data_IF_730173655657
#
_entry.id   IF_730173655657
#
_cell.length_a   1.000
_cell.length_b   1.000
_cell.length_c   1.000
_cell.angle_alpha   90.00
_cell.angle_beta   90.00
_cell.angle_gamma   90.00
#
_symmetry.space_group_name_H-M   'P 1'
#
loop_
_entity.id
_entity.type
_entity.pdbx_description
1 polymer ?
#
# COMPACT_ATOMS: atom_id res chain seq x y z
N UNK A 1 -13.67 9.01 -23.21
CA UNK A 1 -13.14 9.28 -21.91
C UNK A 1 -11.46 10.12 -21.72
N UNK A 2 -11.23 11.29 -20.73
CA UNK A 2 -9.82 11.99 -21.26
C UNK A 2 -9.21 11.40 -20.41
N UNK A 3 -7.92 11.43 -21.20
CA UNK A 3 -6.77 11.26 -20.53
C UNK A 3 -6.26 11.42 -18.84
N UNK A 4 -5.78 10.83 -18.46
CA UNK A 4 -5.26 10.90 -17.08
C UNK A 4 -4.31 10.80 -16.80
N UNK A 5 -3.13 11.43 -16.26
CA UNK A 5 -1.95 11.24 -16.48
C UNK A 5 -1.44 11.40 -14.56
N UNK A 6 -0.01 10.62 -14.42
CA UNK A 6 0.59 10.99 -12.99
C UNK A 6 1.44 11.98 -13.67
N UNK A 7 1.73 12.67 -12.86
CA UNK A 7 3.35 13.29 -13.22
C UNK A 7 4.52 13.62 -12.00
N UNK A 8 3.60 12.85 -10.50
CA UNK A 8 4.71 12.91 -9.39
C UNK A 8 4.46 11.77 -8.68
N UNK A 9 5.29 11.25 -8.21
CA UNK A 9 5.48 9.78 -7.15
C UNK A 9 6.18 10.14 -6.40
N UNK A 10 6.25 9.86 -4.82
CA UNK A 10 6.40 9.77 -4.34
C UNK A 10 6.25 8.99 -2.75
N UNK A 11 7.39 8.77 -1.80
CA UNK A 11 7.03 7.96 -0.94
C UNK A 11 7.83 8.34 0.71
N UNK A 12 7.67 7.98 1.86
CA UNK A 12 8.57 8.23 2.70
C UNK A 12 9.67 6.99 2.77
N UNK A 13 10.67 6.62 3.31
CA UNK A 13 11.17 5.54 3.91
C UNK A 13 9.72 4.73 4.67
N UNK A 14 9.72 3.66 4.68
CA UNK A 14 8.89 2.66 5.53
C UNK A 14 9.34 2.50 6.87
N UNK A 15 9.15 2.86 7.64
CA UNK A 15 9.66 2.31 9.33
C UNK A 15 9.21 1.14 9.95
N UNK A 16 9.95 0.62 11.03
CA UNK A 16 9.65 -0.58 11.38
C UNK A 16 8.40 -0.26 12.46
N UNK A 17 7.47 -1.27 13.34
CA UNK A 17 6.72 -1.03 14.34
C UNK A 17 7.40 -0.64 15.66
N UNK A 18 7.15 0.83 16.09
CA UNK A 18 7.54 1.59 17.30
C UNK A 18 9.35 1.59 16.90
N UNK A 19 9.75 2.16 15.54
CA UNK A 19 10.99 1.95 14.99
C UNK A 19 11.30 3.38 14.75
N UNK A 20 12.03 4.23 14.11
CA UNK A 20 12.46 5.61 13.77
C UNK A 20 10.50 6.42 13.72
N UNK A 21 9.97 6.42 13.10
CA UNK A 21 9.41 7.09 12.85
C UNK A 21 8.00 7.04 14.02
N UNK A 22 8.47 6.13 14.89
CA UNK A 22 7.16 6.34 15.77
C UNK A 22 6.68 7.62 16.46
N UNK A 23 7.76 8.70 16.54
CA UNK A 23 6.88 10.12 16.83
C UNK A 23 6.65 10.99 15.90
N UNK A 24 5.99 10.54 14.44
CA UNK A 24 5.95 11.17 13.18
C UNK A 24 4.35 10.44 12.90
N UNK A 25 3.48 11.74 13.31
CA UNK A 25 2.24 10.97 13.12
C UNK A 25 2.01 10.94 11.17
N UNK A 26 0.56 10.28 11.39
CA UNK A 26 0.14 10.07 9.82
C UNK A 26 0.05 11.41 9.45
N UNK A 27 -0.22 12.33 9.92
CA UNK A 27 -0.76 13.67 8.94
C UNK A 27 0.67 14.09 8.75
N UNK A 28 1.58 14.62 9.39
CA UNK A 28 3.16 14.88 9.08
C UNK A 28 3.45 14.05 7.90
N UNK A 29 3.54 12.69 7.95
CA UNK A 29 4.09 11.91 6.99
C UNK A 29 3.34 12.06 5.57
N UNK A 30 2.62 12.01 5.74
CA UNK A 30 1.75 12.36 4.03
C UNK A 30 1.84 13.65 3.93
N UNK A 31 1.97 14.91 4.87
CA UNK A 31 2.34 16.17 4.50
C UNK A 31 3.54 16.19 3.44
N UNK A 32 4.94 15.40 4.48
CA UNK A 32 5.99 15.81 3.87
C UNK A 32 5.73 15.24 2.36
N UNK A 33 5.55 14.63 2.24
CA UNK A 33 5.43 13.62 0.40
C UNK A 33 4.37 14.69 -0.06
N UNK A 34 3.34 15.08 0.22
CA UNK A 34 2.84 15.84 -0.64
C UNK A 34 3.28 16.89 -1.08
N UNK A 35 3.99 17.41 0.21
CA UNK A 35 4.64 18.94 -0.12
C UNK A 35 6.09 18.67 -1.37
N UNK A 36 7.01 17.53 -0.97
CA UNK A 36 7.69 16.96 -2.03
C UNK A 36 7.44 17.27 -3.29
N UNK A 37 6.27 16.65 -3.79
CA UNK A 37 5.08 15.91 -5.16
C UNK A 37 5.30 17.28 -5.45
N UNK A 38 4.76 18.26 -4.87
CA UNK A 38 4.56 19.70 -5.56
C UNK A 38 5.90 20.63 -5.45
N UNK A 39 6.89 20.06 -4.86
CA UNK A 39 8.32 21.41 -5.03
C UNK A 39 8.54 20.55 -6.18
N UNK A 40 8.52 18.83 -6.87
CA UNK A 40 9.06 18.56 -7.58
C UNK A 40 8.95 18.77 -8.94
N UNK A 41 7.41 19.14 -9.16
CA UNK A 41 6.79 19.33 -9.90
C UNK A 41 6.57 20.66 -10.95
N UNK A 42 7.05 21.67 -9.61
CA UNK A 42 7.54 23.38 -9.80
C UNK A 42 5.76 23.82 -9.75
N UNK A 43 4.97 23.10 -8.85
CA UNK A 43 3.53 23.44 -8.99
C UNK A 43 3.59 24.60 -8.16
N UNK A 44 2.09 25.60 -8.13
CA UNK A 44 1.76 26.62 -6.83
C UNK A 44 0.72 25.66 -6.34
N UNK A 45 0.91 25.40 -5.00
CA UNK A 45 -0.29 24.82 -4.36
C UNK A 45 -1.90 25.27 -4.48
N UNK A 46 -1.84 26.41 -5.24
CA UNK A 46 -3.40 26.84 -5.39
C UNK A 46 -3.58 26.42 -6.20
N UNK A 47 -2.96 25.79 -7.24
CA UNK A 47 -4.02 24.53 -8.31
C UNK A 47 -4.38 23.47 -8.26
N UNK A 48 -3.84 23.14 -6.80
CA UNK A 48 -4.51 21.85 -6.55
C UNK A 48 -6.02 21.88 -6.33
N UNK A 49 -6.86 20.61 -6.68
CA UNK A 49 -8.39 21.17 -6.50
C UNK A 49 -8.54 19.92 -5.23
N UNK A 50 -7.93 19.22 -5.09
CA UNK A 50 -8.08 18.33 -3.78
C UNK A 50 -6.77 17.18 -3.32
N UNK A 51 -6.94 16.77 -2.02
CA UNK A 51 -5.82 15.80 -2.02
C UNK A 51 -6.93 14.44 -0.89
N UNK A 52 -6.79 13.51 -1.45
CA UNK A 52 -7.01 12.59 -1.07
C UNK A 52 -6.77 11.28 -0.44
N UNK A 53 -6.31 11.07 0.81
CA UNK A 53 -5.76 10.44 1.91
C UNK A 53 -6.80 8.96 2.45
N UNK A 54 -5.83 8.21 2.21
CA UNK A 54 -6.38 7.19 2.89
C UNK A 54 -5.78 6.81 4.31
N UNK A 55 -6.05 6.30 4.65
CA UNK A 55 -5.69 6.17 6.35
C UNK A 55 -6.69 5.15 6.97
N UNK A 56 -7.02 4.00 7.67
CA UNK A 56 -7.21 3.32 8.31
C UNK A 56 -7.28 2.99 9.37
N UNK A 57 -6.17 3.54 10.18
CA UNK A 57 -6.49 4.14 12.32
C UNK A 57 -6.44 5.23 12.34
N UNK A 58 -7.58 6.12 12.23
CA UNK A 58 -7.56 7.85 12.63
C UNK A 58 -8.04 8.02 13.75
N UNK A 59 -8.00 6.78 15.33
CA UNK A 59 -8.60 6.85 15.81
C UNK A 59 -7.39 7.74 17.18
N UNK A 60 -7.92 8.80 17.88
CA UNK A 60 -6.48 9.69 18.61
C UNK A 60 -6.24 10.85 17.79
N UNK A 61 -5.88 10.64 16.43
CA UNK A 61 -5.03 11.68 15.45
C UNK A 61 -5.99 13.07 15.27
N UNK A 62 -7.46 13.27 15.71
CA UNK A 62 -7.79 14.35 15.46
C UNK A 62 -8.24 14.83 14.34
N UNK A 63 -9.18 15.28 13.94
CA UNK A 63 -10.13 15.62 12.43
C UNK A 63 -9.33 15.62 11.24
N UNK A 64 -9.91 14.76 11.03
CA UNK A 64 -9.74 14.75 9.13
C UNK A 64 -8.39 14.43 9.01
N UNK A 65 -7.57 13.21 9.04
CA UNK A 65 -5.85 13.03 8.43
C UNK A 65 -5.57 13.49 7.29
N UNK A 66 -6.15 13.71 6.44
CA UNK A 66 -6.69 13.98 4.94
C UNK A 66 -6.53 15.55 4.99
N UNK A 67 -7.25 16.23 5.88
CA UNK A 67 -6.79 17.46 5.68
C UNK A 67 -6.31 18.25 6.80
N UNK A 68 -5.41 17.18 7.90
CA UNK A 68 -4.19 17.72 8.40
C UNK A 68 -3.32 17.40 7.24
N UNK A 69 -3.35 16.58 6.46
CA UNK A 69 -2.20 16.86 5.58
C UNK A 69 -1.50 17.60 5.10
N UNK A 70 -2.87 18.84 4.29
CA UNK A 70 -3.08 19.55 3.23
C UNK A 70 -2.75 20.70 4.38
N UNK A 71 -2.83 20.94 5.19
CA UNK A 71 -2.24 22.24 6.62
C UNK A 71 -0.80 21.92 6.60
N UNK A 72 -0.70 20.75 7.28
CA UNK A 72 0.78 20.94 7.33
C UNK A 72 1.66 20.40 6.78
N UNK A 73 1.19 20.46 4.92
CA UNK A 73 1.93 20.48 3.88
C UNK A 73 2.49 21.88 3.24
N UNK A 74 1.69 23.21 4.17
CA UNK A 74 1.84 24.25 3.74
C UNK A 74 0.53 24.96 2.68
N UNK A 75 -0.28 24.17 2.20
CA UNK A 75 -1.39 24.31 1.42
C UNK A 75 -2.37 25.67 1.54
N UNK A 76 -2.94 26.17 0.93
CA UNK A 76 -4.11 27.21 0.77
C UNK A 76 -5.28 26.81 1.80
N UNK A 77 -6.01 27.58 2.42
CA UNK A 77 -7.09 26.61 3.04
C UNK A 77 -8.28 26.21 2.26
N UNK A 78 -8.32 27.20 1.37
CA UNK A 78 -9.12 26.39 -0.47
C UNK A 78 -8.84 25.18 -0.90
N UNK A 79 -7.76 24.55 -0.88
CA UNK A 79 -7.62 23.49 -1.36
C UNK A 79 -8.41 22.23 -0.17
N UNK A 80 -8.98 21.79 -1.32
CA UNK A 80 -10.17 20.65 -0.21
C UNK A 80 -9.04 18.98 0.26
N UNK A 81 -9.36 19.15 1.23
CA UNK A 81 -8.42 17.52 2.07
C UNK A 81 -9.50 16.47 2.57
N UNK A 82 -9.43 15.27 2.58
CA UNK A 82 -10.38 14.17 3.25
C UNK A 82 -9.55 13.05 2.84
N UNK A 83 -10.13 12.06 4.07
CA UNK A 83 -9.59 10.89 4.24
C UNK A 83 -10.59 9.53 3.25
N UNK A 84 -10.07 8.74 3.09
CA UNK A 84 -10.51 7.34 2.75
C UNK A 84 -10.23 6.28 3.31
N UNK A 85 -11.02 5.06 3.85
CA UNK A 85 -10.99 3.92 4.57
C UNK A 85 -11.39 2.81 3.39
N UNK A 86 -10.38 2.08 3.30
CA UNK A 86 -10.71 0.70 2.40
C UNK A 86 -9.93 -0.14 3.19
N UNK A 87 -9.14 -0.53 4.42
CA UNK A 87 -8.65 -0.90 4.85
C UNK A 87 -7.39 -0.84 3.86
N UNK A 88 -6.66 -2.18 3.66
CA UNK A 88 -5.35 -2.04 2.64
C UNK A 88 -5.22 -1.75 1.63
N UNK A 89 -6.60 -1.17 1.15
CA UNK A 89 -6.74 -0.75 -0.54
C UNK A 89 -7.03 0.60 0.24
N UNK A 90 -7.08 1.37 0.66
CA UNK A 90 -7.25 2.96 1.13
C UNK A 90 -6.28 3.63 0.18
N UNK A 91 -5.16 3.38 0.37
CA UNK A 91 -4.66 4.78 -0.46
C UNK A 91 -4.50 4.15 -2.01
N UNK A 92 -4.91 3.15 -2.51
CA UNK A 92 -5.50 2.89 -4.14
C UNK A 92 -6.49 3.30 -4.56
N UNK A 93 -7.49 3.54 -3.47
CA UNK A 93 -8.98 3.71 -3.50
C UNK A 93 -8.70 4.92 -4.19
N UNK A 94 -8.11 6.04 -2.90
CA UNK A 94 -7.89 7.26 -2.74
C UNK A 94 -7.16 7.72 -4.77
N UNK A 95 -6.19 7.17 -4.96
CA UNK A 95 -5.89 6.95 -6.50
C UNK A 95 -6.80 6.60 -6.91
N UNK A 96 -7.61 5.83 -7.33
CA UNK A 96 -8.48 5.47 -7.87
C UNK A 96 -9.63 6.53 -8.18
N UNK A 97 -10.44 7.03 -7.23
CA UNK A 97 -11.23 7.71 -7.03
C UNK A 97 -10.73 9.57 -7.47
N UNK A 98 -9.43 9.81 -6.90
CA UNK A 98 -8.88 11.01 -8.02
C UNK A 98 -9.02 11.16 -9.77
N UNK A 99 -8.88 9.47 -10.00
CA UNK A 99 -8.93 9.38 -11.31
C UNK A 99 -10.43 9.36 -12.02
N UNK A 100 -11.23 8.92 -11.15
CA UNK A 100 -12.50 8.98 -11.75
C UNK A 100 -13.14 10.46 -11.51
N UNK A 101 -12.76 11.09 -11.02
CA UNK A 101 -13.46 12.91 -10.90
C UNK A 101 -12.37 13.83 -11.94
N UNK A 102 -11.32 13.52 -12.08
CA UNK A 102 -10.30 13.98 -13.54
C UNK A 102 -11.37 13.23 -14.49
N UNK A 103 -11.84 12.10 -14.81
CA UNK A 103 -12.84 11.60 -15.87
C UNK A 103 -13.95 12.39 -16.19
N UNK A 104 -14.30 12.19 -14.67
CA UNK A 104 -15.95 13.04 -15.00
C UNK A 104 -15.73 14.54 -15.54
N UNK A 105 -14.85 14.97 -14.98
CA UNK A 105 -14.32 16.53 -15.48
C UNK A 105 -14.90 17.58 -14.13
N UNK A 106 -14.38 16.80 -12.77
CA UNK A 106 -15.06 17.20 -11.76
C UNK A 106 -13.70 18.12 -11.19
N UNK A 107 -12.62 17.67 -11.52
CA UNK A 107 -11.26 18.17 -11.44
C UNK A 107 -10.17 18.10 -12.33
N UNK A 108 -9.21 18.68 -12.08
CA UNK A 108 -8.15 18.52 -13.02
C UNK A 108 -6.60 18.44 -12.50
N UNK A 109 -6.55 18.65 -11.07
CA UNK A 109 -4.84 18.27 -10.58
C UNK A 109 -5.70 17.63 -9.36
N UNK A 110 -5.50 16.65 -8.91
CA UNK A 110 -5.33 15.62 -7.34
C UNK A 110 -4.25 15.55 -6.90
N UNK A 111 -3.95 14.88 -5.75
CA UNK A 111 -3.13 14.78 -5.20
C UNK A 111 -3.22 13.26 -4.35
N UNK A 112 -3.31 11.97 -4.25
CA UNK A 112 -3.91 11.05 -3.82
C UNK A 112 -3.06 9.37 -3.51
N UNK A 113 -3.44 8.97 -2.45
CA UNK A 113 -2.07 7.97 -1.81
C UNK A 113 -2.89 7.74 -0.61
N UNK A 114 -1.77 7.52 0.42
CA UNK A 114 -2.22 6.88 2.05
C UNK A 114 -1.14 7.25 2.91
N UNK A 115 -1.11 7.64 3.90
CA UNK A 115 -0.41 7.55 5.22
C UNK A 115 -0.98 6.55 6.15
N UNK A 116 0.00 6.06 6.83
CA UNK A 116 -0.39 5.53 8.17
C UNK A 116 0.38 5.35 9.24
N UNK A 117 0.07 5.67 10.36
CA UNK A 117 1.40 5.30 11.76
C UNK A 117 0.98 4.39 12.70
N UNK A 118 1.12 3.09 12.31
CA UNK A 118 0.23 1.83 13.05
C UNK A 118 1.31 1.94 14.73
N UNK A 119 2.17 2.72 14.55
CA UNK A 119 3.16 2.61 15.99
C UNK A 119 2.05 3.59 16.87
N UNK A 120 1.58 4.68 16.27
CA UNK A 120 0.21 5.76 16.86
C UNK A 120 -0.78 5.34 16.96
N UNK A 121 -1.12 3.64 16.68
CA UNK A 121 -2.32 3.39 16.75
C UNK A 121 -2.45 3.44 18.74
N UNK A 122 -4.16 3.92 18.80
CA UNK A 122 -4.08 3.98 20.76
C UNK A 122 -5.11 2.65 20.82
N UNK A 123 -5.06 2.13 21.73
CA UNK A 123 -5.56 1.65 22.73
C UNK A 123 -7.23 2.37 23.16
N UNK A 124 -8.24 1.23 22.67
CA UNK A 124 -9.39 2.39 22.73
C UNK A 124 -10.44 1.21 24.72
N UNK A 125 -11.02 2.47 24.49
CA UNK A 125 -12.34 1.71 26.03
C UNK A 125 -13.29 1.53 25.18
N UNK A 126 -14.28 0.76 25.43
CA UNK A 126 -15.69 0.18 25.05
C UNK A 126 -16.43 1.40 25.16
N UNK A 127 -17.21 1.85 24.55
CA UNK A 127 -18.65 3.08 24.54
C UNK A 127 -19.36 3.02 26.26
N UNK A 128 -19.66 1.83 26.92
CA UNK A 128 -20.23 1.60 27.98
C UNK A 128 -19.51 2.32 29.36
N UNK A 129 -18.11 2.44 28.72
CA UNK A 129 -18.05 3.64 29.75
C UNK A 129 -18.33 5.09 30.02
N UNK A 130 -18.91 5.60 28.70
CA UNK A 130 -19.77 6.69 28.81
C UNK A 130 -20.92 6.86 29.68
N UNK A 131 -21.25 5.73 30.06
CA UNK A 131 -22.52 5.54 30.50
C UNK A 131 -22.58 4.87 32.46
N UNK A 132 -21.56 4.73 32.51
CA UNK A 132 -20.72 4.25 33.82
C UNK A 132 -20.54 3.17 33.57
N UNK A 133 -19.62 2.08 33.66
CA UNK A 133 -18.93 0.81 34.53
C UNK A 133 -19.45 0.85 35.52
N UNK A 134 -20.52 0.01 36.17
CA UNK A 134 -21.21 -0.02 37.41
C UNK A 134 -20.34 -0.83 37.88
N UNK A 135 -20.14 -2.53 37.49
CA UNK A 135 -19.62 -3.31 38.19
C UNK A 135 -19.18 -4.29 36.69
N UNK A 136 -18.45 -5.27 37.10
CA UNK A 136 -16.73 -6.02 36.37
C UNK A 136 -16.02 -5.48 35.56
N UNK A 137 -15.43 -6.12 35.55
CA UNK A 137 -14.04 -5.70 34.85
C UNK A 137 -14.67 -5.34 33.32
N UNK A 138 -13.63 -4.53 32.41
CA UNK A 138 -13.82 -4.22 30.93
C UNK A 138 -12.54 -4.15 29.98
N UNK A 139 -12.71 -5.26 28.90
CA UNK A 139 -11.47 -4.81 28.22
C UNK A 139 -11.12 -3.58 27.30
N UNK A 140 -9.79 -3.49 27.29
CA UNK A 140 -9.54 -2.30 26.60
C UNK A 140 -8.79 -3.63 25.14
N UNK A 141 -9.30 -2.56 23.90
CA UNK A 141 -8.56 -3.09 23.11
C UNK A 141 -7.92 -1.84 21.86
N UNK A 142 -7.14 -3.11 21.48
CA UNK A 142 -5.74 -2.23 20.46
C UNK A 142 -6.56 -2.20 19.53
N UNK A 143 -6.82 -0.79 19.45
CA UNK A 143 -7.44 -0.02 17.80
C UNK A 143 -6.85 -0.96 16.57
N UNK A 144 -4.83 -0.86 16.35
CA UNK A 144 -4.51 -1.59 15.55
C UNK A 144 -4.71 -3.18 15.02
N UNK A 145 -5.00 -3.39 15.97
CA UNK A 145 -5.36 -5.32 16.20
C UNK A 145 -6.96 -5.16 15.61
N UNK A 146 -7.87 -4.78 16.24
CA UNK A 146 -9.13 -4.67 16.07
C UNK A 146 -9.70 -4.41 14.71
N UNK A 147 -9.06 -3.38 14.66
CA UNK A 147 -9.87 -2.39 13.01
C UNK A 147 -9.09 -2.71 11.96
N UNK A 148 -8.00 -3.10 11.82
CA UNK A 148 -6.96 -3.12 11.03
C UNK A 148 -6.52 -4.79 10.75
N UNK A 149 -6.36 -5.66 11.52
CA UNK A 149 -6.16 -7.01 11.34
C UNK A 149 -7.01 -8.21 11.80
N UNK A 150 -8.36 -7.88 12.41
CA UNK A 150 -9.27 -9.08 12.92
C UNK A 150 -10.22 -8.43 11.91
N UNK A 151 -10.80 -10.08 11.25
CA UNK A 151 -12.04 -9.72 10.55
C UNK A 151 -13.47 -9.30 10.68
N UNK A 152 -14.30 -8.42 10.80
CA UNK A 152 -15.01 -7.77 11.23
C UNK A 152 -16.35 -8.71 11.35
N UNK A 153 -16.49 -9.61 10.66
CA UNK A 153 -17.82 -10.97 10.61
C UNK A 153 -17.28 -12.14 11.35
N UNK A 154 -16.18 -12.72 11.32
CA UNK A 154 -15.61 -13.53 11.65
C UNK A 154 -14.73 -13.51 13.14
N UNK A 155 -14.29 -12.54 13.36
CA UNK A 155 -13.86 -11.95 14.26
C UNK A 155 -12.22 -13.20 14.14
N UNK A 156 -11.73 -13.53 13.06
CA UNK A 156 -10.60 -14.16 12.57
C UNK A 156 -9.27 -13.36 12.30
N UNK A 157 -8.39 -13.46 12.83
CA UNK A 157 -7.20 -12.52 12.50
C UNK A 157 -6.79 -12.67 10.81
N UNK A 158 -6.50 -11.79 10.48
CA UNK A 158 -6.13 -11.87 8.78
C UNK A 158 -4.86 -13.02 8.29
N UNK A 159 -4.06 -13.08 9.38
CA UNK A 159 -3.48 -14.71 8.57
C UNK A 159 -4.00 -15.65 9.11
N UNK A 160 -5.46 -16.03 9.69
CA UNK A 160 -6.09 -17.15 9.55
C UNK A 160 -6.53 -17.15 7.88
N UNK A 161 -6.89 -16.10 7.97
CA UNK A 161 -7.03 -16.11 6.02
C UNK A 161 -6.26 -16.22 5.28
N UNK A 162 -5.18 -16.45 5.24
CA UNK A 162 -3.67 -16.76 4.64
C UNK A 162 -3.41 -18.11 5.17
N UNK A 163 -4.17 -19.02 6.44
CA UNK A 163 -3.80 -20.15 6.25
C UNK A 163 -5.50 -20.95 5.76
N UNK A 164 -6.26 -20.01 5.44
CA UNK A 164 -7.67 -20.84 4.41
C UNK A 164 -6.95 -20.97 2.95
N UNK A 165 -6.24 -20.05 2.34
CA UNK A 165 -6.11 -20.21 1.37
C UNK A 165 -4.60 -21.21 0.95
N UNK A 166 -4.00 -21.41 2.48
CA UNK A 166 -2.75 -22.61 2.43
C UNK A 166 -3.58 -23.53 2.09
N UNK A 167 -4.46 -24.03 2.89
CA UNK A 167 -5.31 -25.12 2.72
C UNK A 167 -6.43 -25.72 1.35
N UNK A 168 -6.80 -24.30 1.23
CA UNK A 168 -7.42 -24.39 -0.51
C UNK A 168 -6.65 -24.56 -1.39
N UNK A 169 -5.38 -24.36 -1.82
CA UNK A 169 -4.77 -24.15 -3.09
C UNK A 169 -2.72 -25.13 -2.34
N UNK A 170 -3.03 -25.43 -1.05
CA UNK A 170 -2.14 -27.22 -0.90
C UNK A 170 -0.61 -26.57 -0.90
N UNK A 171 -0.65 -24.67 -0.46
CA UNK A 171 1.01 -24.11 -0.32
C UNK A 171 1.68 -24.86 0.24
N UNK A 172 3.10 -25.19 0.50
CA UNK A 172 3.72 -26.03 1.68
C UNK A 172 4.52 -24.37 2.32
N UNK A 173 4.98 -25.19 3.37
CA UNK A 173 5.58 -24.21 4.27
C UNK A 173 6.87 -23.89 3.82
N UNK A 174 7.60 -24.21 2.67
CA UNK A 174 8.80 -24.30 2.43
C UNK A 174 8.44 -23.47 0.72
N UNK A 175 7.75 -23.03 -0.01
CA UNK A 175 7.15 -22.39 -0.43
C UNK A 175 7.24 -20.88 -0.46
N UNK A 176 6.10 -20.90 0.59
CA UNK A 176 5.92 -20.13 1.46
C UNK A 176 7.43 -18.95 2.18
N UNK A 177 8.63 -19.90 2.59
CA UNK A 177 9.45 -19.24 3.13
C UNK A 177 10.34 -18.91 1.66
N UNK A 178 10.50 -20.13 0.70
CA UNK A 178 11.25 -19.28 -0.49
C UNK A 178 10.94 -18.39 -0.88
N UNK A 179 9.34 -17.74 -1.17
CA UNK A 179 9.17 -16.79 -1.61
C UNK A 179 9.14 -15.26 -0.45
N UNK A 180 9.79 -15.54 0.59
CA UNK A 180 9.82 -14.76 1.58
C UNK A 180 11.20 -14.39 1.95
N UNK A 181 11.98 -15.44 1.44
CA UNK A 181 13.53 -15.07 1.23
C UNK A 181 14.04 -14.17 0.34
N UNK A 182 13.10 -14.47 -1.04
CA UNK A 182 13.07 -14.11 -2.24
C UNK A 182 13.02 -12.40 -2.42
N UNK A 183 11.59 -11.95 -1.70
CA UNK A 183 11.48 -10.97 -1.20
C UNK A 183 12.61 -10.19 -0.46
N UNK A 184 13.00 -10.69 0.84
CA UNK A 184 13.89 -10.11 1.13
C UNK A 184 15.25 -9.85 0.42
N UNK A 185 15.66 -10.52 -0.13
CA UNK A 185 16.84 -10.36 -1.21
C UNK A 185 16.52 -9.38 -2.38
N UNK A 186 16.07 -9.68 -2.77
CA UNK A 186 15.36 -7.91 -3.71
C UNK A 186 15.43 -7.37 -2.87
N UNK A 187 14.74 -6.85 -1.65
CA UNK A 187 14.48 -5.34 -1.35
C UNK A 187 15.66 -5.00 -0.97
N UNK A 188 16.77 -6.20 -0.08
CA UNK A 188 18.00 -5.45 0.33
C UNK A 188 18.62 -5.20 -0.71
N UNK A 189 18.83 -5.53 -1.85
CA UNK A 189 19.28 -5.47 -3.10
C UNK A 189 19.19 -3.81 -3.63
N UNK A 190 17.85 -3.60 -3.94
CA UNK A 190 17.25 -2.84 -3.86
C UNK A 190 17.27 -1.32 -3.09
N UNK A 191 17.59 -1.60 -1.72
CA UNK A 191 18.37 -0.45 -1.08
C UNK A 191 19.69 -0.35 -1.00
N UNK A 192 20.11 -1.17 -1.22
CA UNK A 192 21.83 -1.10 -1.33
C UNK A 192 22.49 -0.46 -2.24
N UNK A 193 21.47 -0.67 -3.51
CA UNK A 193 21.96 -0.31 -4.82
C UNK A 193 21.09 1.46 -4.87
N UNK A 194 20.51 1.82 -4.10
CA UNK A 194 19.91 3.01 -4.31
C UNK A 194 18.16 3.22 -5.31
N UNK A 195 17.95 2.28 -5.16
CA UNK A 195 16.92 1.65 -6.36
C UNK A 195 15.76 2.45 -5.80
N UNK A 196 15.64 2.98 -4.67
CA UNK A 196 14.37 3.43 -4.21
C UNK A 196 14.77 5.20 -4.37
N UNK A 197 15.86 5.82 -4.54
CA UNK A 197 16.23 6.93 -4.24
C UNK A 197 15.48 8.17 -4.90
N UNK A 198 15.22 7.82 -6.04
CA UNK A 198 13.66 8.75 -6.50
C UNK A 198 12.71 8.79 -6.57
N UNK A 199 12.43 7.67 -5.54
CA UNK A 199 10.80 7.66 -4.61
C UNK A 199 11.00 8.03 -3.41
N UNK A 200 11.83 7.87 -2.53
CA UNK A 200 11.63 7.84 -1.15
C UNK A 200 11.93 9.57 -1.23
N UNK A 201 11.07 10.57 0.00
CA UNK A 201 11.69 11.48 0.58
C UNK A 201 12.00 11.44 2.12
N UNK A 202 13.11 12.46 1.95
CA UNK A 202 13.99 12.37 2.86
C UNK A 202 13.45 12.84 4.13
N UNK A 203 13.41 12.32 5.50
CA UNK A 203 13.00 12.83 6.59
C UNK A 203 13.85 13.30 7.65
N UNK A 204 13.90 14.60 8.59
CA UNK A 204 14.57 14.88 9.71
C UNK A 204 13.67 14.46 10.42
N UNK A 205 14.01 13.08 11.33
CA UNK A 205 13.10 12.56 12.42
C UNK A 205 13.92 12.60 13.45
N UNK A 206 13.19 12.52 15.07
CA UNK A 206 14.00 12.36 16.57
C UNK A 206 13.40 10.95 17.07
N UNK A 207 14.86 10.80 17.14
CA UNK A 207 14.99 9.01 17.74
C UNK A 207 15.78 9.41 18.97
N UNK A 208 14.84 9.35 20.23
CA UNK A 208 15.52 9.49 21.46
C UNK A 208 15.52 10.71 21.76
N UNK A 209 17.19 11.59 21.84
CA UNK A 209 17.84 12.53 22.00
C UNK A 209 18.04 13.33 20.20
N UNK A 210 18.25 12.59 19.42
CA UNK A 210 19.30 12.83 18.37
C UNK A 210 17.93 13.37 17.41
N UNK A 211 18.42 13.77 16.09
CA UNK A 211 17.53 13.58 15.11
C UNK A 211 18.38 12.96 13.83
N UNK A 212 17.86 12.19 13.63
CA UNK A 212 18.22 11.42 12.17
C UNK A 212 17.79 12.03 10.90
N UNK A 213 18.20 11.69 9.14
CA UNK A 213 17.65 11.79 8.63
C UNK A 213 17.86 10.58 7.73
N UNK A 214 16.13 10.33 8.25
CA UNK A 214 15.25 8.86 7.64
C UNK A 214 15.03 9.08 5.66
N UNK A 215 15.79 8.63 5.29
CA UNK A 215 15.87 8.45 4.00
C UNK A 215 15.66 6.81 2.74
N UNK A 216 15.66 6.03 4.11
CA UNK A 216 15.82 4.70 3.65
C UNK A 216 14.16 3.84 4.19
N UNK A 217 13.78 2.51 3.70
CA UNK A 217 13.33 1.69 3.93
C UNK A 217 14.21 0.86 5.60
N UNK A 218 13.59 1.06 6.56
CA UNK A 218 14.38 0.10 7.79
C UNK A 218 13.72 -0.99 8.02
N UNK A 219 12.33 -1.83 7.46
CA UNK A 219 12.23 -2.82 7.78
C UNK A 219 12.97 -4.15 7.06
N UNK A 220 13.61 -3.41 5.62
CA UNK A 220 14.53 -5.05 5.26
C UNK A 220 15.50 -5.78 5.97
N UNK A 221 15.11 -7.03 6.77
CA UNK A 221 15.91 -7.93 7.44
C UNK A 221 16.88 -8.70 6.95
N UNK A 222 18.33 -8.14 7.31
CA UNK A 222 19.27 -8.86 6.64
C UNK A 222 19.97 -9.88 7.06
N UNK A 223 19.36 -10.58 7.97
CA UNK A 223 19.85 -11.14 9.03
C UNK A 223 18.76 -12.70 8.70
N UNK A 224 17.72 -12.46 7.90
CA UNK A 224 17.03 -13.47 7.57
C UNK A 224 17.84 -14.43 6.50
N UNK A 225 17.29 -15.84 6.79
CA UNK A 225 17.68 -17.26 6.02
C UNK A 225 16.90 -18.12 6.14
N UNK A 226 17.27 -19.05 4.90
CA UNK A 226 16.07 -19.82 4.93
C UNK A 226 16.27 -21.17 6.16
N UNK A 227 17.41 -21.15 7.04
CA UNK A 227 17.43 -22.22 8.14
C UNK A 227 16.59 -21.43 9.24
N UNK A 228 17.10 -19.75 9.19
CA UNK A 228 16.19 -19.24 10.31
C UNK A 228 14.49 -19.28 10.09
N UNK A 229 14.37 -19.18 8.59
CA UNK A 229 12.30 -19.05 8.72
C UNK A 229 12.50 -20.34 8.95
N UNK A 230 12.89 -21.67 8.78
CA UNK A 230 12.27 -23.17 9.00
C UNK A 230 12.20 -23.15 10.23
N UNK A 231 12.77 -22.33 11.21
CA UNK A 231 13.16 -22.94 12.84
C UNK A 231 11.15 -22.02 13.66
N UNK A 232 10.69 -21.03 12.46
CA UNK A 232 9.88 -20.07 13.38
C UNK A 232 8.64 -20.88 13.29
N UNK A 233 7.80 -20.67 14.80
CA UNK A 233 6.43 -21.57 14.62
C UNK A 233 5.12 -20.31 14.15
N UNK A 234 4.31 -21.31 13.54
CA UNK A 234 3.15 -21.01 13.00
C UNK A 234 2.66 -19.95 13.83
N UNK A 235 2.32 -18.46 13.52
CA UNK A 235 1.66 -17.26 14.19
C UNK A 235 0.09 -17.20 14.42
N UNK A 236 -0.17 -18.14 13.51
CA UNK A 236 -2.30 -17.52 13.74
C UNK A 236 -2.86 -19.09 13.80
N UNK A 237 -2.33 -20.13 13.63
CA UNK A 237 -2.75 -21.50 13.98
C UNK A 237 -2.21 -22.39 14.59
N UNK A 238 -2.41 -23.58 15.20
CA UNK A 238 -1.21 -24.30 16.33
C UNK A 238 -0.44 -25.04 15.21
N UNK A 239 -1.41 -25.60 13.99
CA UNK A 239 -0.48 -26.30 13.45
C UNK A 239 -0.12 -25.64 11.98
N UNK A 240 -0.31 -24.79 11.87
CA UNK A 240 -0.55 -23.79 10.60
C UNK A 240 1.18 -23.88 9.61
N UNK A 241 1.29 -22.92 8.99
CA UNK A 241 2.49 -22.63 8.22
C UNK A 241 2.92 -21.02 7.92
N UNK A 242 1.80 -20.35 8.51
CA UNK A 242 1.95 -18.85 8.08
C UNK A 242 2.83 -18.42 9.51
N UNK A 243 3.85 -17.83 9.01
CA UNK A 243 4.48 -17.17 9.99
C UNK A 243 5.14 -15.65 10.19
N UNK A 244 5.70 -15.38 11.16
CA UNK A 244 6.07 -13.99 11.48
C UNK A 244 7.44 -13.48 10.39
N UNK A 245 7.55 -14.62 9.78
CA UNK A 245 8.71 -14.47 8.53
C UNK A 245 8.43 -14.47 7.37
N UNK A 246 6.82 -15.20 7.13
CA UNK A 246 6.26 -15.54 5.46
C UNK A 246 5.22 -14.55 5.52
N UNK A 247 4.80 -13.32 6.48
CA UNK A 247 3.89 -12.51 6.36
C UNK A 247 4.31 -11.19 6.00
N UNK A 248 3.97 -9.95 5.93
CA UNK A 248 4.45 -8.79 5.91
C UNK A 248 4.29 -7.93 7.63
N UNK A 249 4.94 -7.29 7.89
CA UNK A 249 4.94 -6.61 9.34
C UNK A 249 3.98 -5.56 9.52
N UNK A 250 4.01 -4.63 10.51
CA UNK A 250 3.45 -3.53 10.98
C UNK A 250 4.51 -2.38 11.14
N UNK A 251 4.03 -1.52 10.17
CA UNK A 251 5.01 -0.30 9.74
C UNK A 251 4.29 1.28 9.48
N UNK A 252 5.07 2.29 9.59
CA UNK A 252 4.52 3.44 9.21
C UNK A 252 5.14 3.81 7.96
N UNK A 253 4.77 4.95 7.26
CA UNK A 253 4.99 5.64 6.19
C UNK A 253 3.39 5.91 5.54
N UNK A 254 3.69 6.57 4.20
CA UNK A 254 3.25 7.09 3.46
C UNK A 254 3.49 7.31 2.04
N UNK A 255 2.78 7.53 1.22
CA UNK A 255 2.86 6.76 -0.76
C UNK A 255 1.95 8.32 -1.00
N UNK A 256 1.55 8.73 -1.79
CA UNK A 256 1.46 9.63 -2.71
C UNK A 256 1.54 9.80 -4.00
N UNK A 257 0.76 10.12 -4.84
CA UNK A 257 0.97 10.70 -6.86
C UNK A 257 -0.28 12.04 -6.90
N UNK A 258 0.41 12.55 -8.07
CA UNK A 258 -0.01 13.74 -8.52
C UNK A 258 -0.86 13.42 -9.83
N UNK A 259 -2.10 13.38 -9.69
CA UNK A 259 -3.29 13.15 -11.52
C UNK A 259 -3.11 14.72 -11.39
N UNK A 260 -3.13 14.09 -12.90
CA UNK A 260 -3.62 15.62 -13.69
C UNK A 260 -4.08 14.89 -14.93
N UNK A 261 -5.54 15.89 -15.23
CA UNK A 261 -6.66 15.72 -16.57
C UNK A 261 -5.48 16.34 -18.07
N UNK A 262 -5.36 15.68 -18.98
CA UNK A 262 -4.46 16.21 -20.20
C UNK A 262 -4.66 17.81 -20.48
N UNK A 263 -5.84 18.45 -19.94
CA UNK A 263 -5.79 20.00 -19.96
C UNK A 263 -4.97 20.93 -19.15
N UNK A 264 -4.97 19.98 -18.02
CA UNK A 264 -4.03 20.58 -16.91
C UNK A 264 -2.57 20.46 -17.27
N UNK A 265 -1.85 19.23 -17.95
CA UNK A 265 -0.90 18.66 -18.39
C UNK A 265 -0.45 19.75 -19.06
N UNK A 266 -0.88 20.21 -20.44
CA UNK A 266 -1.17 21.31 -21.34
C UNK A 266 -0.15 22.76 -20.25
N UNK A 267 -1.82 23.13 -19.97
CA UNK A 267 -1.82 24.31 -19.32
C UNK A 267 -0.42 24.38 -18.37
N UNK A 268 -0.17 23.66 -17.59
CA UNK A 268 0.98 23.94 -17.02
C UNK A 268 2.22 23.30 -16.99
N UNK A 269 2.61 22.95 -18.41
CA UNK A 269 3.56 22.61 -18.99
C UNK A 269 3.92 20.95 -17.83
N UNK A 270 3.17 20.42 -17.66
CA UNK A 270 3.94 19.18 -16.82
C UNK A 270 4.43 18.24 -17.45
N UNK A 271 5.52 17.28 -17.31
CA UNK A 271 6.19 16.05 -17.86
C UNK A 271 5.02 14.75 -17.13
N UNK A 272 4.40 14.28 -17.87
CA UNK A 272 3.62 12.89 -17.42
C UNK A 272 4.83 11.80 -17.12
N UNK A 273 4.61 11.30 -16.10
CA UNK A 273 5.44 9.69 -15.86
C UNK A 273 4.83 8.95 -16.62
N UNK A 274 3.46 8.32 -16.23
CA UNK A 274 2.61 7.49 -16.71
C UNK A 274 1.05 8.08 -17.05
N UNK A 275 0.40 7.13 -18.43
CA UNK A 275 -0.91 7.46 -18.19
C UNK A 275 -1.56 6.43 -17.55
N UNK A 276 -2.63 6.27 -16.68
CA UNK A 276 -3.53 5.40 -16.27
C UNK A 276 -4.08 5.17 -17.59
N UNK A 277 -4.43 3.64 -17.44
CA UNK A 277 -5.50 3.16 -18.58
C UNK A 277 -6.31 2.64 -18.26
N UNK A 278 -6.90 2.17 -16.61
CA UNK A 278 -7.82 2.02 -16.11
C UNK A 278 -7.44 1.36 -14.86
N UNK A 279 -8.46 1.28 -13.76
CA UNK A 279 -8.91 1.17 -12.64
C UNK A 279 -9.61 0.04 -12.54
N UNK A 280 -9.64 -1.23 -11.38
CA UNK A 280 -11.16 -1.64 -10.93
C UNK A 280 -10.68 -2.10 -9.26
N UNK A 281 -12.07 -2.96 -8.84
CA UNK A 281 -11.94 -3.32 -7.63
C UNK A 281 -13.17 -4.46 -7.96
N UNK A 282 -13.07 -5.57 -6.86
CA UNK A 282 -13.66 -6.85 -6.86
C UNK A 282 -14.02 -7.25 -5.02
N UNK A 283 -14.88 -7.78 -4.77
CA UNK A 283 -15.01 -8.46 -3.53
C UNK A 283 -15.46 -9.67 -3.58
N UNK A 284 -14.86 -10.75 -2.95
CA UNK A 284 -15.01 -12.38 -2.52
C UNK A 284 -15.57 -12.21 -1.26
N UNK A 285 -15.12 -13.95 -1.04
CA UNK A 285 -15.62 -14.17 0.11
C UNK A 285 -14.28 -13.58 1.27
N UNK A 286 -14.68 -13.02 2.21
CA UNK A 286 -14.21 -12.14 3.64
C UNK A 286 -13.00 -13.74 3.81
N UNK A 287 -13.14 -15.05 3.87
CA UNK A 287 -12.84 -16.15 4.87
C UNK A 287 -11.05 -16.16 3.83
N UNK A 288 -11.12 -15.51 2.52
CA UNK A 288 -10.36 -16.02 1.71
C UNK A 288 -9.64 -14.79 0.76
N UNK A 289 -9.72 -13.46 1.59
CA UNK A 289 -9.87 -12.16 1.55
C UNK A 289 -8.24 -11.85 0.32
N UNK A 290 -7.39 -12.55 0.73
CA UNK A 290 -6.16 -12.90 -0.06
C UNK A 290 -6.10 -12.65 -1.15
N UNK A 291 -7.46 -13.38 -2.04
CA UNK A 291 -7.41 -13.58 -3.47
C UNK A 291 -8.55 -12.64 -4.14
N UNK A 292 -8.63 -11.60 -3.38
CA UNK A 292 -8.98 -10.40 -4.06
C UNK A 292 -8.44 -9.70 -4.82
N UNK A 293 -7.02 -9.87 -5.26
CA UNK A 293 -6.14 -9.33 -6.42
C UNK A 293 -6.95 -10.18 -7.68
N UNK A 294 -7.11 -11.14 -7.41
CA UNK A 294 -7.75 -12.10 -9.06
C UNK A 294 -8.49 -11.59 -9.45
N UNK A 295 -9.58 -11.40 -9.20
CA UNK A 295 -11.06 -10.97 -9.73
C UNK A 295 -10.71 -9.60 -10.16
N UNK A 296 -10.00 -8.77 -9.15
CA UNK A 296 -9.55 -7.28 -10.00
C UNK A 296 -8.86 -6.80 -10.89
N UNK A 297 -8.02 -8.00 -11.12
CA UNK A 297 -6.71 -7.95 -11.89
C UNK A 297 -7.88 -8.30 -13.64
N UNK A 298 -8.54 -9.61 -13.36
CA UNK A 298 -9.49 -10.15 -14.43
C UNK A 298 -10.20 -8.73 -15.07
N UNK A 299 -10.84 -7.86 -13.79
CA UNK A 299 -11.54 -7.00 -14.38
C UNK A 299 -11.15 -6.04 -14.86
N UNK A 300 -9.85 -5.74 -14.43
CA UNK A 300 -9.12 -4.26 -14.83
C UNK A 300 -8.65 -4.21 -16.65
N UNK A 301 -8.22 -5.98 -16.62
CA UNK A 301 -7.60 -6.49 -17.81
C UNK A 301 -9.19 -5.99 -19.09
N UNK A 302 -10.00 -7.03 -18.32
CA UNK A 302 -11.42 -6.87 -19.29
C UNK A 302 -11.75 -5.36 -19.76
N UNK A 303 -11.95 -4.56 -18.79
CA UNK A 303 -12.51 -3.12 -18.95
C UNK A 303 -11.45 -2.84 -19.69
N UNK A 304 -10.22 -2.26 -19.81
CA UNK A 304 -9.52 -2.15 -20.34
C UNK A 304 -8.80 -2.99 -21.96
N UNK A 305 -9.71 -4.09 -21.78
CA UNK A 305 -8.73 -4.71 -22.74
C UNK A 305 -7.24 -5.06 -23.13
N UNK A 306 -6.98 -4.68 -21.98
CA UNK A 306 -5.24 -5.28 -22.08
C UNK A 306 -5.16 -7.10 -21.65
N UNK A 307 -4.36 -7.15 -22.75
CA UNK A 307 -3.40 -8.73 -22.57
C UNK A 307 -2.36 -9.04 -21.34
N UNK A 308 -2.62 -9.93 -20.42
CA UNK A 308 -1.70 -9.52 -19.17
C UNK A 308 -0.25 -10.24 -19.98
N UNK A 309 -0.30 -10.62 -20.88
CA UNK A 309 1.07 -11.44 -21.53
C UNK A 309 1.66 -9.45 -22.24
N UNK A 310 1.19 -8.65 -22.47
CA UNK A 310 1.63 -7.41 -22.68
C UNK A 310 2.19 -6.47 -21.36
N UNK A 311 1.52 -7.01 -20.23
CA UNK A 311 2.34 -6.32 -18.85
C UNK A 311 3.95 -6.72 -18.78
N UNK A 312 4.51 -5.74 -18.39
CA UNK A 312 6.06 -5.95 -17.96
C UNK A 312 6.54 -5.90 -16.74
N UNK A 313 5.72 -5.59 -15.94
CA UNK A 313 6.39 -5.36 -14.75
C UNK A 313 4.68 -5.73 -13.79
N UNK A 314 4.54 -6.19 -12.19
CA UNK A 314 3.55 -6.68 -11.62
C UNK A 314 4.04 -6.23 -10.28
N UNK A 315 3.36 -5.38 -9.41
CA UNK A 315 3.57 -4.91 -8.13
C UNK A 315 1.92 -5.28 -7.05
N UNK A 316 2.35 -6.46 -6.64
CA UNK A 316 1.42 -7.58 -5.72
C UNK A 316 1.61 -7.18 -4.35
N UNK A 317 0.83 -6.67 -3.70
CA UNK A 317 1.06 -6.45 -2.09
C UNK A 317 0.87 -7.82 -1.48
N UNK A 318 2.20 -8.15 -1.35
CA UNK A 318 2.87 -9.15 -0.46
C UNK A 318 1.98 -9.24 1.31
N UNK A 319 0.51 -9.31 1.42
CA UNK A 319 0.09 -9.08 2.74
C UNK A 319 0.60 -10.44 3.83
N UNK A 320 0.92 -11.85 2.66
CA UNK A 320 1.19 -12.89 3.60
C UNK A 320 2.18 -14.00 1.83
N UNK A 321 3.18 -14.53 1.90
CA UNK A 321 3.69 -15.31 1.27
C UNK A 321 2.42 -16.25 0.36
N UNK A 322 1.84 -16.72 1.20
CA UNK A 322 0.95 -18.17 0.74
C UNK A 322 -0.46 -17.35 -0.19
N UNK A 323 -0.75 -15.97 0.13
CA UNK A 323 -1.32 -14.90 -0.24
C UNK A 323 -1.19 -14.56 -1.99
N UNK A 324 0.11 -14.42 -1.77
CA UNK A 324 0.68 -13.73 -3.35
C UNK A 324 1.08 -15.15 -3.92
N UNK A 325 1.31 -16.17 -3.45
CA UNK A 325 1.34 -17.40 -4.25
C UNK A 325 -0.05 -17.89 -4.57
N UNK A 326 -0.78 -17.43 -4.13
CA UNK A 326 -2.55 -18.35 -4.19
C UNK A 326 -2.75 -16.84 -5.52
N UNK A 327 -2.43 -15.84 -5.37
CA UNK A 327 -3.08 -15.07 -6.15
C UNK A 327 -2.49 -15.77 -7.68
N UNK A 328 -0.85 -15.77 -7.65
CA UNK A 328 -0.36 -16.64 -8.56
C UNK A 328 -0.87 -17.34 -9.20
N UNK A 329 -1.21 -18.49 -8.42
CA UNK A 329 -1.32 -20.01 -9.14
C UNK A 329 -3.03 -19.67 -9.83
N UNK A 330 -3.78 -19.53 -9.24
CA UNK A 330 -5.29 -18.63 -9.65
C UNK A 330 -5.40 -17.76 -11.23
N UNK A 331 -4.30 -17.10 -10.56
CA UNK A 331 -3.74 -15.62 -12.19
C UNK A 331 -3.28 -16.65 -13.54
N UNK A 332 -2.34 -18.05 -13.01
CA UNK A 332 -2.00 -18.90 -13.83
C UNK A 332 -3.05 -19.83 -15.01
N UNK A 333 -3.60 -20.39 -13.16
CA UNK A 333 -4.24 -20.99 -14.16
C UNK A 333 -5.72 -20.47 -15.47
N UNK A 334 -6.26 -19.52 -14.57
CA UNK A 334 -7.40 -18.26 -15.11
C UNK A 334 -6.95 -18.19 -16.48
N UNK A 335 -5.81 -17.53 -16.65
CA UNK A 335 -5.50 -17.21 -17.80
C UNK A 335 -4.62 -17.50 -18.84
N UNK A 336 -4.32 -18.89 -18.71
CA UNK A 336 -3.28 -19.62 -19.20
C UNK A 336 -1.85 -19.07 -19.20
N UNK A 337 -1.22 -18.88 -18.41
CA UNK A 337 0.11 -17.69 -18.49
C UNK A 337 0.96 -18.75 -17.05
N UNK A 338 2.24 -18.96 -17.75
CA UNK A 338 3.03 -19.98 -16.84
C UNK A 338 2.99 -19.27 -15.61
N UNK A 339 3.45 -19.99 -14.19
CA UNK A 339 3.57 -19.27 -13.01
C UNK A 339 4.90 -18.58 -12.61
N UNK A 340 5.75 -19.21 -13.54
CA UNK A 340 7.07 -18.54 -13.53
C UNK A 340 7.24 -17.22 -14.12
N UNK A 341 6.66 -17.37 -15.29
CA UNK A 341 6.26 -15.61 -16.07
C UNK A 341 5.54 -14.32 -15.20
N UNK A 342 4.85 -14.95 -13.84
CA UNK A 342 4.59 -14.05 -13.11
C UNK A 342 5.61 -13.82 -11.73
N UNK A 343 6.25 -14.64 -11.40
CA UNK A 343 7.66 -14.69 -10.46
C UNK A 343 8.69 -13.59 -11.02
N UNK A 344 9.15 -13.93 -12.09
CA UNK A 344 9.26 -13.03 -12.96
C UNK A 344 9.35 -11.58 -13.10
N UNK A 345 8.03 -11.18 -13.16
CA UNK A 345 7.69 -10.11 -13.16
C UNK A 345 7.14 -9.32 -12.09
N UNK A 346 7.23 -10.34 -10.88
CA UNK A 346 6.56 -9.38 -9.45
C UNK A 346 7.24 -9.41 -8.57
N UNK A 347 7.22 -7.89 -8.15
CA UNK A 347 7.70 -7.43 -7.08
C UNK A 347 9.34 -7.60 -7.34
N UNK A 348 9.41 -6.81 -8.15
CA UNK A 348 11.17 -7.04 -8.74
C UNK A 348 12.41 -6.67 -7.94
N UNK A 349 12.00 -5.62 -7.23
CA UNK A 349 12.67 -5.08 -5.50
C UNK A 349 12.05 -5.37 -4.73
N UNK A 350 11.37 -6.68 -4.36
CA UNK A 350 11.27 -6.87 -3.05
C UNK A 350 9.56 -6.26 -2.66
N UNK A 351 8.59 -6.92 -1.54
CA UNK A 351 7.57 -6.03 -1.30
C UNK A 351 7.40 -5.93 0.19
N UNK A 352 5.68 -6.47 0.40
CA UNK A 352 5.93 -6.19 1.79
C UNK A 352 6.28 -6.56 2.96
N UNK A 353 6.67 -7.79 2.57
CA UNK A 353 6.81 -9.34 3.22
C UNK A 353 8.24 -8.55 3.58
N UNK A 354 9.43 -7.45 2.77
CA UNK A 354 10.62 -7.41 3.33
C UNK A 354 10.72 -5.93 3.56
N UNK A 355 9.73 -5.03 2.68
CA UNK A 355 9.67 -3.50 3.11
C UNK A 355 8.59 -3.42 3.83
N UNK A 356 7.47 -3.75 3.99
CA UNK A 356 6.64 -3.38 5.20
C UNK A 356 5.05 -3.00 4.63
N UNK A 357 4.50 -2.94 5.35
CA UNK A 357 2.41 -3.20 4.98
C UNK A 357 1.99 -1.88 5.93
N UNK A 358 2.48 -0.42 5.41
CA UNK A 358 2.02 0.57 6.27
C UNK A 358 0.14 0.20 5.44
N UNK A 359 -0.62 -0.07 6.18
CA UNK A 359 -2.07 -0.40 6.08
C UNK A 359 -2.69 0.52 4.85
N UNK A 360 -2.73 1.89 5.65
CA UNK A 360 -3.27 3.24 4.49
C UNK A 360 -2.53 3.44 3.31
N UNK A 361 -1.08 3.67 3.68
CA UNK A 361 -0.37 3.76 2.26
C UNK A 361 -0.06 2.54 1.11
N UNK A 362 -0.24 1.49 1.87
CA UNK A 362 0.18 0.59 1.11
C UNK A 362 -0.21 0.49 -0.98
N UNK A 363 -1.60 0.54 -1.13
CA UNK A 363 -2.08 0.65 -2.15
C UNK A 363 -1.07 1.71 -2.70
N UNK A 364 -0.93 2.81 -2.71
CA UNK A 364 -0.75 4.33 -3.43
C UNK A 364 1.17 3.72 -3.31
N UNK A 365 2.26 2.92 -2.28
CA UNK A 365 3.46 2.52 -2.71
C UNK A 365 3.54 1.90 -3.45
N UNK A 366 2.54 0.81 -3.65
CA UNK A 366 3.06 0.13 -4.65
C UNK A 366 2.62 0.44 -6.22
N UNK A 367 1.87 1.54 -6.11
CA UNK A 367 1.34 1.67 -7.66
C UNK A 367 2.76 3.15 -7.64
N UNK A 368 3.48 3.78 -6.44
CA UNK A 368 4.95 4.57 -6.55
C UNK A 368 6.29 3.55 -7.21
N UNK A 369 6.42 2.84 -6.68
CA UNK A 369 7.23 1.61 -6.58
C UNK A 369 7.54 1.03 -8.36
N UNK A 370 5.58 0.92 -8.32
CA UNK A 370 5.50 0.37 -10.26
C UNK A 370 5.92 1.64 -11.13
N UNK A 371 5.70 2.76 -10.78
CA UNK A 371 6.48 3.89 -11.65
C UNK A 371 7.40 4.22 -11.99
N UNK A 372 8.31 4.15 -10.40
CA UNK A 372 9.76 4.11 -11.00
C UNK A 372 10.44 3.38 -11.23
N UNK A 373 9.83 2.12 -11.02
CA UNK A 373 10.33 0.74 -12.23
C UNK A 373 10.21 0.45 -13.12
N UNK A 374 9.06 0.98 -13.88
CA UNK A 374 8.88 1.39 -15.07
C UNK A 374 9.81 2.19 -15.89
N UNK A 375 9.70 3.39 -15.19
CA UNK A 375 11.14 4.35 -15.83
C UNK A 375 12.23 4.07 -15.72
N UNK A 376 12.43 3.37 -15.03
CA UNK A 376 13.83 2.33 -14.95
C UNK A 376 14.39 1.52 -15.94
N UNK A 377 13.57 0.61 -16.16
CA UNK A 377 13.51 -0.38 -17.00
C UNK A 377 13.21 0.05 -18.25
N UNK A 378 12.10 1.28 -18.85
CA UNK A 378 11.94 1.62 -20.15
C UNK A 378 10.72 0.60 -20.51
N UNK A 379 10.08 0.36 -19.17
CA UNK A 379 8.60 -0.92 -20.13
C UNK A 379 7.37 -0.17 -20.27
N UNK A 380 6.88 -0.86 -20.80
CA UNK A 380 5.93 -0.08 -21.53
C UNK A 380 4.36 -0.03 -20.99
N UNK A 381 3.89 -1.13 -19.82
CA UNK A 381 3.00 -1.39 -19.18
C UNK A 381 3.34 -2.14 -18.30
N UNK A 382 2.49 -1.50 -16.85
CA UNK A 382 2.21 -2.65 -15.71
C UNK A 382 1.20 -1.98 -14.76
N UNK A 383 1.29 -3.48 -14.06
CA UNK A 383 -0.25 -3.24 -13.20
C UNK A 383 0.02 -3.62 -11.67
N UNK A 384 -0.92 -2.54 -10.91
CA UNK A 384 -0.62 -2.87 -9.33
C UNK A 384 -1.79 -3.40 -8.97
N UNK A 385 -1.65 -4.22 -7.95
CA UNK A 385 -2.94 -5.03 -7.28
C UNK A 385 -2.68 -5.41 -5.03
N UNK A 386 -4.03 -5.62 -5.01
CA UNK A 386 -3.77 -5.16 -3.23
C UNK A 386 -4.57 -6.14 -3.35
N UNK A 387 -5.02 -7.21 -1.91
CA UNK A 387 -6.21 -7.49 -1.24
C UNK A 387 -5.87 -6.77 -0.09
N UNK A 388 -7.87 -6.88 0.27
CA UNK A 388 -7.95 -5.82 1.26
C UNK A 388 -9.10 -6.62 2.25
N UNK A 389 -8.56 -6.62 3.23
CA UNK A 389 -9.76 -6.94 4.54
C UNK A 389 -11.08 -7.03 4.46
N UNK A 390 -12.01 -7.86 4.46
CA UNK A 390 -13.33 -8.16 4.54
C UNK A 390 -13.72 -8.48 3.17
N UNK A 391 -12.62 -8.81 2.23
CA UNK A 391 -12.99 -10.07 0.87
C UNK A 391 -12.92 -9.07 -0.32
N UNK A 392 -11.93 -8.13 -0.17
CA UNK A 392 -12.10 -7.15 -1.61
C UNK A 392 -10.44 -7.05 -1.82
N UNK A 393 -10.12 -6.35 -3.41
CA UNK A 393 -8.90 -6.23 -4.15
C UNK A 393 -9.36 -5.19 -5.15
N UNK A 394 -8.06 -4.76 -5.10
CA UNK A 394 -8.16 -3.14 -6.43
C UNK A 394 -6.93 -3.78 -7.40
N UNK A 395 -7.35 -3.19 -8.01
CA UNK A 395 -5.94 -3.13 -9.30
C UNK A 395 -6.36 -1.84 -10.24
N UNK A 396 -4.95 -1.37 -10.64
CA UNK A 396 -4.55 0.01 -11.89
C UNK A 396 -3.16 -0.49 -12.65
N UNK A 397 -3.84 -0.45 -14.31
CA UNK A 397 -2.84 -0.57 -15.12
C UNK A 397 -2.34 0.50 -15.60
N UNK A 398 -1.00 0.83 -15.68
CA UNK A 398 -0.12 2.14 -16.18
C UNK A 398 0.23 1.53 -17.46
N UNK A 399 0.85 3.02 -18.43
CA UNK A 399 1.00 2.45 -19.22
C UNK A 399 2.20 3.95 -19.44
N UNK A 400 3.58 3.70 -19.82
CA UNK A 400 4.56 4.65 -19.99
C UNK A 400 4.15 5.69 -20.74
N UNK A 401 4.45 6.55 -20.84
CA UNK A 401 4.11 7.97 -21.95
C UNK A 401 5.89 9.06 -22.60
#
# INVERSE_FOLDING_TARGET
>A
MSKVYIVAAKRTGIGTFLGSLTNVSAAELGAAVVKQIVTDVNLKPEHIDEVISGNVLPAGQGQGVGRQVVIKAGFPNSVVGYGVSMVCGSGMKAIMDGYLKIQAGWSNIIIAGGTESMSQAPYLIPYKTRIGAKMANFEVVDHMIYDALIDAYDGIHMGITAENIVSKHQISREEQDAFAIASQQKAIQAVDSGRFNDEVVPLEVKVGKEVILFDKDEYPNRKTSLEKLATLKPAFKKDGSVTAGNASGINDGAAYVMLVSEAALKQYNLTPLVEIVGVDQAAIDPKVMGLGPVTAIKNVLNRTHTDIKSLDLLELNEAFAAQSLGVIKELSEDLNVDKQWFLERTNVNGGAIALGHPVGASGARIVVTLIHEMKKRHSQQGLASLCIGGGMGTAIILKNV
#
